data_IF_160142093929
#
_entry.id   IF_160142093929
#
_cell.length_a   1.000
_cell.length_b   1.000
_cell.length_c   1.000
_cell.angle_alpha   90.00
_cell.angle_beta   90.00
_cell.angle_gamma   90.00
#
_symmetry.space_group_name_H-M   'P 1'
#
loop_
_entity.id
_entity.type
_entity.pdbx_description
1 polymer ?
#
# COMPACT_ATOMS: atom_id res chain seq x y z
N UNK A 1 -6.52 30.36 13.15
CA UNK A 1 -5.73 29.02 13.56
C UNK A 1 -6.16 28.60 14.88
N UNK A 2 -7.05 29.02 15.85
CA UNK A 2 -7.26 27.89 16.99
C UNK A 2 -8.64 27.12 16.50
N UNK A 3 -9.46 27.79 15.44
CA UNK A 3 -10.49 27.01 15.08
C UNK A 3 -10.64 25.70 14.35
N UNK A 4 -9.46 25.65 13.86
CA UNK A 4 -9.45 24.44 12.84
C UNK A 4 -8.88 23.66 13.59
N UNK A 5 -7.72 23.72 14.17
CA UNK A 5 -7.37 22.60 15.64
C UNK A 5 -8.11 22.16 16.53
N UNK A 6 -9.77 22.84 16.57
CA UNK A 6 -10.68 22.74 17.47
C UNK A 6 -11.80 21.26 16.97
N UNK A 7 -11.75 22.08 15.96
CA UNK A 7 -12.86 21.03 14.50
C UNK A 7 -12.34 19.50 14.63
N UNK A 8 -10.95 19.22 14.44
CA UNK A 8 -10.19 18.34 14.17
C UNK A 8 -10.01 17.43 15.85
N UNK A 9 -9.73 18.47 16.82
CA UNK A 9 -9.80 17.76 18.10
C UNK A 9 -11.68 17.00 18.52
N UNK A 10 -12.21 18.14 18.10
CA UNK A 10 -13.51 17.61 18.00
C UNK A 10 -14.07 16.22 17.52
N UNK A 11 -13.89 15.98 16.62
CA UNK A 11 -14.28 14.89 15.43
C UNK A 11 -13.22 13.85 16.41
N UNK A 12 -12.09 13.83 16.77
CA UNK A 12 -11.09 12.90 16.59
C UNK A 12 -11.54 12.39 18.58
N UNK A 13 -11.77 13.07 19.39
CA UNK A 13 -12.20 13.09 20.45
C UNK A 13 -13.24 12.26 20.87
N UNK A 14 -14.16 11.63 20.05
CA UNK A 14 -14.99 10.54 20.62
C UNK A 14 -14.33 9.52 20.49
N UNK A 15 -13.45 9.23 20.21
CA UNK A 15 -12.48 7.55 20.42
C UNK A 15 -12.04 7.22 22.11
N UNK A 16 -11.55 8.58 22.96
CA UNK A 16 -10.85 8.15 23.78
C UNK A 16 -11.79 7.36 24.99
N UNK A 17 -13.22 6.67 24.71
CA UNK A 17 -14.36 6.70 25.90
C UNK A 17 -14.28 5.17 25.61
N UNK A 18 -13.43 4.31 25.73
CA UNK A 18 -14.01 2.99 25.98
C UNK A 18 -14.18 2.83 27.85
N UNK A 19 -14.95 3.32 27.94
CA UNK A 19 -15.44 2.61 29.44
C UNK A 19 -17.00 2.91 29.52
N UNK A 20 -17.76 2.01 30.03
CA UNK A 20 -18.61 1.57 30.73
C UNK A 20 -19.88 2.81 31.35
N UNK A 21 -20.69 2.69 30.74
CA UNK A 21 -21.85 3.58 31.65
C UNK A 21 -23.07 4.21 31.24
N UNK A 22 -24.09 3.91 31.16
CA UNK A 22 -25.53 4.65 30.91
C UNK A 22 -25.94 5.64 29.62
N UNK A 23 -26.50 5.36 29.02
CA UNK A 23 -27.40 6.11 28.19
C UNK A 23 -28.65 5.22 28.72
N UNK A 24 -29.09 6.26 29.35
CA UNK A 24 -30.92 5.72 29.81
C UNK A 24 -31.52 5.10 28.54
N UNK A 25 -32.62 4.16 28.34
CA UNK A 25 -34.19 4.01 28.30
C UNK A 25 -35.07 5.25 27.41
N UNK A 26 -35.37 4.40 26.09
CA UNK A 26 -36.83 4.71 25.92
C UNK A 26 -36.98 3.42 24.73
N UNK A 27 -37.69 3.35 25.37
CA UNK A 27 -39.05 2.41 24.93
C UNK A 27 -39.73 2.28 23.14
N UNK A 28 -39.52 1.19 22.53
CA UNK A 28 -40.49 1.04 21.86
C UNK A 28 -40.07 -0.14 20.79
N UNK A 29 -40.67 -1.39 21.14
CA UNK A 29 -41.67 -2.58 20.22
C UNK A 29 -40.38 -3.14 19.59
N UNK A 30 -40.70 -4.44 19.65
CA UNK A 30 -40.46 -5.71 19.32
C UNK A 30 -40.73 -6.17 17.33
N UNK A 31 -39.63 -6.31 17.23
CA UNK A 31 -39.56 -7.77 15.91
C UNK A 31 -38.29 -8.95 16.13
N UNK A 32 -38.68 -10.17 16.24
CA UNK A 32 -37.90 -11.06 16.40
C UNK A 32 -37.36 -11.30 15.42
N UNK A 33 -36.07 -11.38 14.89
CA UNK A 33 -35.38 -11.57 13.88
C UNK A 33 -34.15 -12.19 14.25
N UNK A 34 -33.73 -13.52 13.78
CA UNK A 34 -32.83 -14.38 14.26
C UNK A 34 -31.34 -13.44 14.13
N UNK A 35 -30.62 -13.34 15.09
CA UNK A 35 -28.82 -12.92 14.67
C UNK A 35 -28.26 -14.05 14.81
N UNK A 36 -27.48 -13.99 13.20
CA UNK A 36 -25.96 -14.75 12.73
C UNK A 36 -25.19 -14.13 13.38
N UNK A 37 -24.48 -14.58 14.36
CA UNK A 37 -22.94 -14.31 15.24
C UNK A 37 -22.23 -14.41 13.92
N UNK A 38 -22.38 -13.31 13.57
CA UNK A 38 -20.65 -12.86 12.67
C UNK A 38 -20.31 -11.54 13.03
N UNK A 39 -19.09 -12.01 14.44
CA UNK A 39 -18.55 -10.45 14.57
C UNK A 39 -18.33 -9.58 13.47
N UNK A 40 -18.84 -8.35 13.11
CA UNK A 40 -18.47 -7.02 12.79
C UNK A 40 -17.56 -6.68 13.20
N UNK A 41 -16.17 -6.31 12.28
CA UNK A 41 -15.30 -5.67 12.99
C UNK A 41 -15.81 -4.34 12.78
N UNK A 42 -15.59 -3.72 14.33
CA UNK A 42 -15.43 -2.14 14.07
C UNK A 42 -14.93 -1.28 13.18
N UNK A 43 -15.65 -0.64 12.43
CA UNK A 43 -15.28 0.11 11.08
C UNK A 43 -14.83 1.73 12.21
N UNK A 44 -14.14 2.46 12.15
CA UNK A 44 -13.64 3.84 11.93
C UNK A 44 -13.75 5.02 11.09
N UNK A 45 -14.28 6.39 11.08
CA UNK A 45 -14.20 7.04 10.32
C UNK A 45 -13.14 7.35 11.00
N UNK A 46 -12.44 8.44 9.92
CA UNK A 46 -11.22 9.17 9.73
C UNK A 46 -11.12 10.51 9.01
N UNK A 47 -12.06 11.81 9.45
CA UNK A 47 -12.50 12.76 8.70
C UNK A 47 -11.44 13.25 8.64
N UNK A 48 -11.07 14.42 7.38
CA UNK A 48 -9.89 15.14 7.47
C UNK A 48 -10.17 16.60 6.64
N UNK A 49 -10.23 17.30 7.16
CA UNK A 49 -10.51 18.65 6.94
C UNK A 49 -9.45 20.12 6.19
N UNK A 50 -9.05 20.50 5.26
CA UNK A 50 -7.84 20.47 5.40
C UNK A 50 -7.72 21.43 3.65
N UNK A 51 -7.25 22.79 3.75
CA UNK A 51 -6.75 23.58 2.34
C UNK A 51 -6.19 22.52 1.58
N UNK A 52 -6.73 22.71 0.38
CA UNK A 52 -6.95 21.87 -0.61
C UNK A 52 -5.20 21.67 -1.54
N UNK A 53 -4.93 20.61 -1.72
CA UNK A 53 -3.63 20.23 -2.26
C UNK A 53 -3.80 18.59 -3.40
N UNK A 54 -3.47 18.96 -4.64
CA UNK A 54 -3.09 18.23 -5.62
C UNK A 54 -2.47 16.92 -5.12
N UNK A 55 -3.32 15.98 -5.21
CA UNK A 55 -2.41 14.54 -4.50
C UNK A 55 -2.74 14.12 -3.15
N UNK A 56 -3.30 15.05 -2.59
CA UNK A 56 -3.85 14.94 -1.11
C UNK A 56 -4.47 13.21 -0.62
N UNK A 57 -5.59 12.96 -1.64
CA UNK A 57 -6.56 11.92 -1.30
C UNK A 57 -5.53 10.70 -1.64
N UNK A 58 -4.79 10.72 -2.33
CA UNK A 58 -3.21 9.74 -2.56
C UNK A 58 -2.33 9.65 -1.51
N UNK A 59 -1.88 10.67 -0.53
CA UNK A 59 -0.94 10.67 -0.08
C UNK A 59 -1.98 10.67 1.92
N UNK A 60 -3.10 10.51 1.83
CA UNK A 60 -3.79 10.09 2.97
C UNK A 60 -3.99 8.41 2.75
N UNK A 61 -4.27 7.83 1.58
CA UNK A 61 -4.51 6.67 1.65
C UNK A 61 -3.30 5.81 1.88
N UNK A 62 -2.16 6.53 1.52
CA UNK A 62 -0.51 5.45 1.39
C UNK A 62 -0.18 5.50 2.80
N UNK A 63 -0.79 6.66 3.89
CA UNK A 63 -0.33 6.53 5.35
C UNK A 63 -1.96 5.62 5.81
N UNK A 64 -2.70 5.52 5.34
CA UNK A 64 -3.79 4.60 5.83
C UNK A 64 -3.45 3.00 5.78
N UNK A 65 -2.62 2.59 4.29
CA UNK A 65 -2.17 1.74 4.55
C UNK A 65 -0.55 1.39 4.93
N UNK A 66 0.01 2.13 4.66
CA UNK A 66 1.31 2.15 6.02
C UNK A 66 1.10 1.95 7.28
N UNK A 67 0.14 2.10 7.74
CA UNK A 67 -0.61 1.44 9.02
C UNK A 67 -1.45 0.39 9.27
N UNK A 68 -1.07 -0.11 7.94
CA UNK A 68 -1.74 -1.33 7.71
C UNK A 68 -3.47 -1.44 8.09
N UNK A 69 -4.04 -0.18 7.42
CA UNK A 69 -5.65 -0.35 7.30
C UNK A 69 -6.34 -0.65 5.86
N UNK A 70 -7.49 -0.99 5.96
CA UNK A 70 -8.22 -0.94 4.90
C UNK A 70 -9.21 -0.42 4.44
N UNK A 71 -9.18 0.33 3.86
CA UNK A 71 -10.51 1.73 3.61
C UNK A 71 -11.65 0.52 2.74
N UNK A 72 -12.61 0.80 3.94
CA UNK A 72 -14.06 0.21 3.35
C UNK A 72 -15.46 1.24 2.74
N UNK A 73 -14.89 2.66 3.26
CA UNK A 73 -15.86 2.97 2.10
C UNK A 73 -15.13 5.14 2.34
N UNK A 74 -15.50 5.64 1.82
CA UNK A 74 -14.90 7.03 1.64
C UNK A 74 -15.94 8.34 1.11
N UNK A 75 -15.93 9.48 1.38
CA UNK A 75 -16.37 10.50 0.88
C UNK A 75 -15.40 11.55 0.90
N UNK A 76 -15.25 11.65 -0.55
CA UNK A 76 -14.70 13.32 -0.63
C UNK A 76 -15.06 14.21 -1.03
N UNK A 77 -14.60 15.41 -1.25
CA UNK A 77 -15.69 16.55 -1.56
C UNK A 77 -14.50 17.82 -1.81
N UNK A 78 -14.06 18.68 -2.77
CA UNK A 78 -13.57 20.02 -2.61
C UNK A 78 -13.78 21.13 -3.75
N UNK A 79 -14.21 22.36 -2.70
CA UNK A 79 -14.15 23.50 -3.71
C UNK A 79 -12.83 24.04 -5.10
N UNK A 80 -11.61 23.33 -4.33
CA UNK A 80 -10.47 23.63 -5.26
C UNK A 80 -9.78 24.38 -4.01
N UNK A 81 -10.24 24.52 -2.71
CA UNK A 81 -9.17 25.75 -1.84
C UNK A 81 -9.45 25.02 -0.69
N UNK A 82 -10.48 24.19 -0.21
CA UNK A 82 -10.56 23.04 0.89
C UNK A 82 -10.93 21.72 0.37
N UNK A 83 -10.40 20.65 0.85
CA UNK A 83 -10.37 19.71 1.04
C UNK A 83 -11.39 18.63 2.05
N UNK A 84 -12.40 18.13 2.14
CA UNK A 84 -13.52 17.45 2.86
C UNK A 84 -13.15 15.76 2.77
N UNK A 85 -12.58 15.32 3.34
CA UNK A 85 -12.20 13.79 3.22
C UNK A 85 -12.60 12.85 4.26
N UNK A 86 -13.25 11.73 4.38
CA UNK A 86 -13.63 10.50 5.28
C UNK A 86 -13.71 9.67 4.84
N UNK A 87 -12.87 9.02 5.57
CA UNK A 87 -12.82 7.08 5.49
C UNK A 87 -12.75 6.40 6.34
N UNK A 88 -12.99 5.57 6.32
CA UNK A 88 -13.95 4.27 7.42
C UNK A 88 -13.08 3.21 7.32
N UNK A 89 -12.15 3.52 8.01
CA UNK A 89 -11.01 2.35 8.10
C UNK A 89 -10.90 0.70 9.01
N UNK A 90 -10.86 -0.03 8.58
CA UNK A 90 -10.64 -1.70 9.61
C UNK A 90 -9.22 -2.10 9.45
N UNK A 91 -8.41 -2.41 10.56
CA UNK A 91 -7.09 -3.32 10.47
C UNK A 91 -7.48 -4.17 9.29
N UNK A 92 -6.23 -4.53 8.64
CA UNK A 92 -6.00 -5.45 7.51
C UNK A 92 -6.32 -7.24 8.37
N UNK A 93 -5.58 -6.89 9.48
CA UNK A 93 -5.60 -8.38 10.73
C UNK A 93 -6.21 -7.85 12.04
N UNK A 94 -6.50 -9.07 12.28
CA UNK A 94 -6.57 -8.36 13.90
C UNK A 94 -5.58 -8.62 14.90
N UNK A 95 -4.50 -9.36 14.21
CA UNK A 95 -3.23 -8.90 14.97
C UNK A 95 -2.24 -7.41 15.24
N UNK A 96 -2.75 -6.35 13.93
CA UNK A 96 -2.40 -5.52 14.33
C UNK A 96 -2.92 -4.39 15.44
N UNK A 97 -1.71 -4.31 16.11
CA UNK A 97 -2.30 -2.98 17.05
C UNK A 97 -2.15 -1.86 16.33
N UNK A 98 -2.74 -0.80 15.99
CA UNK A 98 -2.79 0.51 14.97
C UNK A 98 -2.68 1.53 16.26
N UNK A 99 -1.53 2.22 15.94
CA UNK A 99 -1.04 3.22 16.70
C UNK A 99 -1.98 4.40 16.21
N UNK A 100 -3.27 5.08 16.85
CA UNK A 100 -4.36 5.54 16.45
C UNK A 100 -3.64 7.12 16.68
N UNK A 101 -2.97 7.56 17.58
CA UNK A 101 -2.42 9.04 18.31
C UNK A 101 -1.66 8.85 16.88
N UNK A 102 -0.48 8.08 16.09
CA UNK A 102 0.62 8.18 15.62
C UNK A 102 -0.17 8.24 14.02
N UNK A 103 -1.03 8.04 13.95
CA UNK A 103 -1.86 7.86 12.84
C UNK A 103 -2.48 8.99 12.40
N UNK A 104 -2.87 9.45 13.64
CA UNK A 104 -3.84 10.85 13.09
C UNK A 104 -2.83 12.02 13.25
N UNK A 105 -1.52 12.16 13.86
CA UNK A 105 -0.14 12.69 13.61
C UNK A 105 0.07 13.12 12.31
N UNK A 106 0.47 11.67 11.68
CA UNK A 106 0.64 11.74 10.32
C UNK A 106 -0.07 12.18 9.18
N UNK A 107 -1.81 11.76 9.70
CA UNK A 107 -2.18 12.55 8.57
C UNK A 107 -2.08 14.12 8.51
N UNK A 108 -2.45 14.64 9.52
CA UNK A 108 -2.29 16.02 9.66
C UNK A 108 -1.02 16.91 9.29
N UNK A 109 0.14 16.10 9.53
CA UNK A 109 1.58 16.56 8.66
C UNK A 109 1.09 16.43 7.24
N UNK A 110 0.33 16.03 6.43
CA UNK A 110 0.00 16.05 4.84
C UNK A 110 -0.77 16.77 4.66
N UNK A 111 -1.79 17.81 5.84
CA UNK A 111 -2.24 18.40 5.16
C UNK A 111 -1.85 19.94 5.50
N UNK A 112 -2.06 20.69 4.46
CA UNK A 112 -1.09 22.29 4.56
C UNK A 112 -1.57 23.07 5.31
N UNK A 113 -1.05 23.62 6.10
CA UNK A 113 -1.20 24.39 7.22
C UNK A 113 -2.12 26.39 6.69
N UNK A 114 -1.94 26.22 5.33
CA UNK A 114 -2.61 27.55 4.82
C UNK A 114 -3.28 27.16 3.30
N UNK A 115 -4.12 27.49 2.69
CA UNK A 115 -4.38 27.84 1.53
C UNK A 115 -3.35 28.66 0.35
N UNK A 116 -2.31 27.66 0.12
CA UNK A 116 -1.30 28.72 -0.34
C UNK A 116 -2.19 29.05 -1.79
N UNK A 117 -2.10 30.06 -2.50
CA UNK A 117 -2.26 30.42 -3.87
C UNK A 117 -1.13 29.54 -4.51
N UNK A 118 -1.62 29.04 -5.81
CA UNK A 118 -0.91 28.17 -6.90
C UNK A 118 0.21 28.48 -7.18
N UNK A 119 0.54 29.37 -6.77
CA UNK A 119 1.81 30.38 -7.13
C UNK A 119 3.11 30.45 -5.92
N UNK A 120 4.34 29.48 -6.12
CA UNK A 120 5.47 29.49 -5.68
C UNK A 120 5.52 27.98 -4.36
N UNK A 121 5.27 26.93 -4.93
CA UNK A 121 6.06 26.00 -4.54
C UNK A 121 7.93 26.19 -4.94
N UNK A 122 8.21 26.92 -4.31
CA UNK A 122 9.77 27.39 -4.67
C UNK A 122 10.52 26.94 -3.43
N UNK A 123 10.93 25.35 -3.16
CA UNK A 123 11.91 25.48 -2.57
C UNK A 123 11.75 24.98 -0.94
N UNK A 124 10.33 24.29 -0.58
CA UNK A 124 10.35 23.59 0.44
C UNK A 124 10.95 21.81 -0.05
N UNK A 125 12.59 22.09 0.19
CA UNK A 125 12.95 20.57 0.10
C UNK A 125 11.96 19.84 1.15
N UNK A 126 11.66 18.43 0.58
CA UNK A 126 11.11 17.47 2.19
C UNK A 126 11.90 17.98 3.11
N UNK A 127 12.10 17.76 4.37
CA UNK A 127 12.99 17.32 5.10
C UNK A 127 13.69 16.32 4.79
N UNK A 128 14.96 16.16 4.34
CA UNK A 128 15.33 15.40 3.58
C UNK A 128 15.09 14.14 5.32
N UNK A 129 13.93 13.05 5.63
CA UNK A 129 14.23 12.19 6.87
C UNK A 129 15.46 11.50 5.90
N UNK A 130 16.32 11.27 7.69
CA UNK A 130 17.54 10.77 8.03
C UNK A 130 17.04 9.00 7.45
N UNK A 131 18.34 8.44 6.85
CA UNK A 131 18.34 7.09 6.87
C UNK A 131 19.04 6.70 7.57
N UNK A 132 18.88 5.69 8.11
CA UNK A 132 19.42 4.51 9.10
C UNK A 132 19.85 3.15 8.58
N UNK A 133 21.10 2.67 8.55
CA UNK A 133 21.03 1.61 8.08
C UNK A 133 21.13 0.39 9.75
N UNK A 134 20.30 -0.16 9.44
CA UNK A 134 19.82 -1.58 10.57
C UNK A 134 20.80 -2.85 9.82
N UNK A 135 21.63 -2.93 11.16
CA UNK A 135 22.48 -4.51 10.42
C UNK A 135 22.19 -5.45 11.75
N UNK A 136 21.34 -6.54 11.16
CA UNK A 136 21.16 -7.64 11.88
C UNK A 136 21.84 -8.99 11.51
N UNK A 137 22.52 -9.14 12.30
CA UNK A 137 23.12 -10.62 11.84
C UNK A 137 22.44 -11.66 12.51
N UNK A 138 21.69 -12.87 11.68
CA UNK A 138 21.22 -13.86 13.15
C UNK A 138 21.64 -14.81 12.09
N UNK A 139 21.00 -16.44 12.92
CA UNK A 139 20.62 -17.82 12.43
C UNK A 139 19.53 -18.30 11.28
N UNK A 140 20.08 -18.58 10.19
CA UNK A 140 18.69 -18.75 8.95
C UNK A 140 17.55 -19.55 9.70
N UNK A 141 16.33 -19.53 9.71
CA UNK A 141 14.83 -20.35 10.01
C UNK A 141 14.35 -19.60 8.99
N UNK A 142 13.03 -20.79 8.92
CA UNK A 142 11.24 -20.13 8.01
C UNK A 142 11.00 -19.21 8.55
N UNK A 143 10.41 -17.90 7.91
CA UNK A 143 10.04 -16.84 8.17
C UNK A 143 10.46 -15.87 8.73
N UNK A 144 11.85 -16.00 9.00
CA UNK A 144 13.25 -15.44 9.65
C UNK A 144 12.52 -13.59 9.32
N UNK A 145 12.75 -13.65 7.49
CA UNK A 145 12.79 -12.12 7.14
C UNK A 145 11.50 -11.51 7.55
N UNK A 146 10.19 -12.57 6.96
CA UNK A 146 9.11 -11.90 8.09
C UNK A 146 8.62 -11.03 9.59
N UNK A 147 9.55 -11.92 10.39
CA UNK A 147 9.52 -11.40 11.15
C UNK A 147 10.22 -10.26 11.76
N UNK A 148 11.25 -9.78 11.51
CA UNK A 148 11.85 -9.03 11.17
C UNK A 148 11.25 -8.08 10.63
N UNK A 149 10.64 -8.05 9.22
CA UNK A 149 9.78 -6.88 8.68
C UNK A 149 8.39 -6.68 9.65
N UNK A 150 7.78 -7.61 9.86
CA UNK A 150 6.79 -7.49 11.35
C UNK A 150 7.01 -6.61 12.61
N UNK A 151 8.31 -6.38 13.29
CA UNK A 151 8.94 -5.59 14.16
C UNK A 151 9.12 -4.42 13.38
N UNK A 152 9.60 -4.46 12.19
CA UNK A 152 10.09 -3.12 11.78
C UNK A 152 8.58 -2.35 11.76
N UNK A 153 7.62 -2.90 10.82
CA UNK A 153 6.56 -2.64 10.88
C UNK A 153 5.43 -1.87 11.53
N UNK A 154 5.32 -2.80 12.81
CA UNK A 154 4.81 -2.58 14.57
C UNK A 154 5.14 -1.07 14.93
N UNK A 155 6.60 -0.87 14.54
CA UNK A 155 7.62 0.18 15.31
C UNK A 155 8.02 1.66 14.56
N UNK A 156 6.50 1.52 12.83
CA UNK A 156 6.29 2.36 12.20
C UNK A 156 7.73 2.43 11.41
N UNK A 157 9.08 1.79 11.36
CA UNK A 157 10.04 1.97 10.53
C UNK A 157 9.92 1.78 9.05
N UNK A 158 10.07 2.55 8.12
CA UNK A 158 9.94 2.14 6.86
C UNK A 158 10.88 1.77 6.12
N UNK A 159 11.00 0.84 5.67
CA UNK A 159 12.15 -0.01 4.73
C UNK A 159 11.98 0.94 3.37
N UNK A 160 13.20 1.13 3.27
CA UNK A 160 13.70 2.12 1.92
C UNK A 160 14.42 1.03 0.78
N UNK A 161 15.67 0.29 1.39
CA UNK A 161 16.12 -0.38 0.59
C UNK A 161 16.40 -1.74 1.47
N UNK A 162 16.45 -2.85 1.02
CA UNK A 162 16.71 -3.86 2.19
C UNK A 162 18.38 -4.94 0.90
N UNK A 163 19.28 -5.61 1.68
CA UNK A 163 20.30 -6.15 1.26
C UNK A 163 20.42 -7.93 2.08
N UNK A 164 19.93 -8.56 1.75
CA UNK A 164 19.59 -10.30 2.69
C UNK A 164 20.48 -10.66 2.15
N UNK A 165 21.92 -11.25 2.85
CA UNK A 165 22.43 -12.47 2.45
C UNK A 165 22.66 -13.58 3.58
N UNK A 166 22.49 -14.61 2.33
CA UNK A 166 22.46 -15.82 3.51
C UNK A 166 23.69 -16.58 3.16
N UNK A 167 24.48 -16.93 4.36
CA UNK A 167 25.81 -17.82 3.83
C UNK A 167 25.63 -19.13 4.04
N UNK A 168 26.45 -20.39 3.87
CA UNK A 168 26.67 -21.48 3.15
C UNK A 168 26.48 -22.45 4.95
N UNK A 169 26.64 -21.55 5.89
CA UNK A 169 26.74 -21.66 7.21
C UNK A 169 25.73 -21.65 7.78
N UNK A 170 24.15 -21.38 7.19
CA UNK A 170 23.05 -21.01 7.82
C UNK A 170 23.20 -19.75 8.57
N UNK A 171 24.02 -18.64 8.12
CA UNK A 171 24.12 -17.59 9.04
C UNK A 171 23.26 -16.38 8.30
N UNK A 172 22.97 -15.30 8.64
CA UNK A 172 22.01 -14.15 7.80
C UNK A 172 22.71 -12.76 8.00
N UNK A 173 22.87 -12.16 7.02
CA UNK A 173 23.38 -10.49 6.98
C UNK A 173 21.72 -9.93 6.81
N UNK A 174 21.63 -9.34 7.39
CA UNK A 174 20.20 -8.44 7.11
C UNK A 174 20.85 -6.88 6.58
N UNK A 175 21.18 -6.27 5.94
CA UNK A 175 21.30 -4.89 5.96
C UNK A 175 19.77 -4.27 5.30
N UNK A 176 19.07 -3.33 6.40
CA UNK A 176 17.68 -2.92 6.03
C UNK A 176 18.18 -1.29 6.15
N UNK A 177 18.32 0.10 5.00
CA UNK A 177 18.10 1.36 5.30
C UNK A 177 16.70 1.26 5.06
N UNK A 178 16.14 2.20 6.32
CA UNK A 178 15.42 2.61 7.23
C UNK A 178 15.00 4.22 7.28
N UNK A 179 13.40 4.42 7.42
CA UNK A 179 13.28 5.71 7.87
C UNK A 179 12.38 5.65 8.82
N UNK A 180 12.46 6.52 9.92
CA UNK A 180 11.79 6.19 10.79
C UNK A 180 10.64 7.60 10.70
N UNK A 181 9.39 7.09 10.64
CA UNK A 181 8.00 7.78 10.63
C UNK A 181 7.74 8.98 12.00
N UNK A 182 8.33 8.73 12.96
CA UNK A 182 8.40 9.39 14.29
C UNK A 182 9.41 10.65 14.63
N UNK A 183 10.41 10.10 13.55
CA UNK A 183 11.61 10.82 13.21
C UNK A 183 12.42 10.89 14.49
N UNK A 184 12.13 9.99 15.44
CA UNK A 184 13.37 9.36 17.00
C UNK A 184 14.54 8.31 16.57
N UNK A 185 14.49 7.82 15.70
CA UNK A 185 15.94 6.58 15.15
C UNK A 185 17.17 7.82 15.39
N UNK A 186 16.79 8.70 15.47
CA UNK A 186 18.90 9.90 15.74
C UNK A 186 18.39 9.30 17.66
N UNK A 187 17.97 9.04 18.27
CA UNK A 187 17.64 8.66 19.50
C UNK A 187 18.63 7.40 20.01
N UNK A 188 19.56 7.34 21.10
CA UNK A 188 19.73 6.09 21.11
C UNK A 188 18.57 4.80 21.88
N UNK A 189 17.95 5.75 22.36
CA UNK A 189 16.84 5.08 23.43
C UNK A 189 15.75 4.51 22.18
N UNK A 190 15.10 4.70 21.01
CA UNK A 190 14.73 4.55 19.78
C UNK A 190 14.96 3.06 19.79
N UNK A 191 16.43 3.30 18.94
CA UNK A 191 17.43 2.40 18.38
C UNK A 191 17.63 1.15 19.16
N UNK A 192 18.05 1.20 20.66
CA UNK A 192 17.88 0.38 21.75
C UNK A 192 16.45 -0.56 22.19
N UNK A 193 15.62 0.39 22.36
CA UNK A 193 13.69 -0.11 21.74
C UNK A 193 13.76 -0.84 20.64
N UNK A 194 14.46 -0.64 19.46
CA UNK A 194 13.98 -1.25 18.16
C UNK A 194 14.77 -2.48 17.97
N UNK A 195 16.40 -2.62 18.38
CA UNK A 195 16.91 -3.71 19.03
C UNK A 195 16.15 -4.73 20.21
N UNK A 196 15.99 -4.48 20.86
CA UNK A 196 15.57 -5.10 21.80
C UNK A 196 14.18 -5.74 21.62
N UNK A 197 13.42 -5.32 20.62
CA UNK A 197 11.95 -5.66 20.23
C UNK A 197 12.29 -7.10 19.11
N UNK A 198 13.42 -6.76 18.34
CA UNK A 198 14.06 -7.65 17.49
C UNK A 198 14.26 -8.72 18.61
N UNK A 199 15.51 -8.81 19.31
CA UNK A 199 15.59 -9.98 20.00
C UNK A 199 14.89 -10.87 20.77
N UNK A 200 13.93 -9.95 21.17
CA UNK A 200 12.52 -10.59 21.83
C UNK A 200 11.97 -11.32 20.52
N UNK A 201 11.78 -10.50 19.73
CA UNK A 201 10.69 -11.63 18.87
C UNK A 201 11.85 -12.76 17.95
N UNK A 202 13.20 -12.62 17.87
CA UNK A 202 14.02 -13.52 17.23
C UNK A 202 14.42 -14.62 17.86
N UNK A 203 14.59 -14.71 19.30
CA UNK A 203 15.08 -15.36 20.21
C UNK A 203 16.79 -15.63 20.01
N UNK A 204 16.75 -16.70 20.51
CA UNK A 204 17.92 -17.36 20.33
C UNK A 204 18.67 -17.62 18.56
N UNK A 205 17.86 -16.78 17.44
CA UNK A 205 18.12 -16.77 16.18
C UNK A 205 19.00 -15.44 16.43
N UNK A 206 18.68 -14.44 16.94
CA UNK A 206 19.23 -13.31 17.05
C UNK A 206 20.65 -13.12 17.26
N UNK A 207 21.87 -12.43 16.64
CA UNK A 207 23.35 -12.69 17.54
C UNK A 207 23.40 -11.20 17.30
N UNK A 208 23.42 -10.19 16.32
CA UNK A 208 23.52 -8.88 16.99
C UNK A 208 23.12 -8.05 16.16
N UNK A 209 22.54 -6.66 16.80
CA UNK A 209 21.52 -5.65 16.31
C UNK A 209 22.40 -4.41 16.19
N UNK A 210 22.85 -3.42 15.01
CA UNK A 210 23.34 -2.29 15.41
C UNK A 210 22.85 -1.36 14.56
N UNK A 211 23.05 0.18 14.87
CA UNK A 211 22.66 0.89 13.84
C UNK A 211 23.47 1.85 13.57
N UNK A 212 23.58 2.12 12.36
CA UNK A 212 24.46 3.08 11.60
C UNK A 212 23.90 4.37 10.79
N UNK A 213 24.02 5.72 11.31
CA UNK A 213 23.94 6.78 10.34
C UNK A 213 24.21 6.26 8.92
N UNK A 214 23.40 6.30 7.46
CA UNK A 214 23.83 5.73 6.27
C UNK A 214 24.40 7.19 6.00
N UNK A 215 25.85 7.26 5.95
CA UNK A 215 26.68 8.26 5.34
C UNK A 215 26.58 8.89 3.55
N UNK A 216 25.94 8.05 2.90
CA UNK A 216 25.36 8.57 1.95
C UNK A 216 24.15 7.16 1.01
N UNK A 217 23.28 7.66 1.05
CA UNK A 217 22.05 6.80 0.53
C UNK A 217 21.64 6.89 -1.18
N UNK A 218 22.20 6.49 -1.55
CA UNK A 218 21.83 6.24 -3.05
C UNK A 218 21.10 5.11 -3.39
N UNK A 219 19.90 5.41 -3.88
CA UNK A 219 19.37 4.24 -4.39
C UNK A 219 19.92 3.11 -5.51
N UNK A 220 20.12 2.46 -5.34
CA UNK A 220 20.51 1.23 -5.98
C UNK A 220 19.69 1.02 -7.28
N UNK A 221 19.90 1.32 -8.78
CA UNK A 221 19.41 0.60 -9.73
C UNK A 221 19.40 -0.92 -9.99
N UNK A 222 18.69 -1.86 -9.90
CA UNK A 222 18.18 -2.93 -10.27
C UNK A 222 18.61 -3.07 -11.91
N UNK A 223 19.46 -3.58 -12.28
CA UNK A 223 19.82 -4.14 -13.23
C UNK A 223 19.47 -5.42 -13.57
N UNK A 224 18.38 -5.58 -14.62
CA UNK A 224 17.71 -6.38 -14.91
C UNK A 224 17.56 -7.22 -16.55
N UNK A 225 18.00 -8.26 -16.59
CA UNK A 225 18.12 -8.88 -18.31
C UNK A 225 17.22 -8.02 -19.15
N UNK A 226 16.80 -7.46 -20.28
CA UNK A 226 15.88 -7.04 -20.72
C UNK A 226 14.67 -8.22 -21.44
N UNK A 227 15.19 -9.46 -21.32
CA UNK A 227 13.82 -10.13 -21.50
C UNK A 227 13.14 -10.39 -20.30
N UNK A 228 13.99 -10.16 -18.99
CA UNK A 228 13.04 -10.30 -17.70
C UNK A 228 12.45 -9.15 -17.63
N UNK A 229 12.96 -7.27 -18.09
CA UNK A 229 12.20 -6.64 -17.82
C UNK A 229 10.74 -6.31 -18.25
N UNK A 230 10.74 -7.00 -20.34
CA UNK A 230 9.88 -7.29 -21.07
C UNK A 230 8.70 -7.71 -20.31
N UNK A 231 9.11 -9.08 -19.64
CA UNK A 231 7.93 -9.84 -19.56
C UNK A 231 7.84 -9.33 -17.97
N UNK A 232 8.23 -8.52 -17.15
CA UNK A 232 7.54 -7.95 -15.79
C UNK A 232 6.78 -6.86 -16.07
N UNK A 233 7.47 -5.76 -17.02
CA UNK A 233 6.75 -4.31 -16.98
C UNK A 233 5.63 -4.13 -18.28
N UNK A 234 5.59 -4.80 -19.16
CA UNK A 234 4.82 -4.76 -20.23
C UNK A 234 3.92 -6.50 -19.82
N UNK A 235 3.50 -6.28 -19.12
CA UNK A 235 2.26 -8.33 -18.83
C UNK A 235 1.49 -8.03 -20.54
N UNK A 236 1.45 -9.15 -20.78
CA UNK A 236 0.02 -9.45 -22.40
C UNK A 236 -1.18 -8.15 -21.81
N UNK A 237 -1.46 -8.28 -21.78
CA UNK A 237 -3.28 -7.95 -21.97
C UNK A 237 -4.22 -8.76 -22.38
N UNK A 238 -4.30 -9.90 -22.14
CA UNK A 238 -5.07 -11.01 -22.91
C UNK A 238 -6.59 -10.44 -23.80
N UNK A 239 -5.86 -9.49 -24.78
CA UNK A 239 -7.09 -9.44 -25.71
C UNK A 239 -7.34 -10.50 -26.85
N UNK A 240 -8.90 -11.14 -25.97
CA UNK A 240 -9.01 -12.65 -27.02
C UNK A 240 -8.80 -13.74 -26.31
N UNK A 241 -10.12 -14.54 -26.39
CA UNK A 241 -10.30 -15.71 -26.15
C UNK A 241 -9.35 -16.89 -26.41
N UNK A 242 -7.98 -16.84 -26.09
CA UNK A 242 -7.05 -17.92 -26.70
C UNK A 242 -6.59 -18.21 -25.18
N UNK A 243 -7.07 -19.87 -24.86
CA UNK A 243 -6.52 -20.02 -23.65
C UNK A 243 -6.69 -19.98 -22.27
N UNK A 244 -8.53 -20.62 -21.80
CA UNK A 244 -8.53 -20.15 -20.37
C UNK A 244 -7.76 -21.05 -19.85
N UNK A 245 -6.01 -21.04 -19.80
CA UNK A 245 -5.37 -22.09 -18.94
C UNK A 245 -5.06 -21.14 -17.41
N UNK A 246 -5.93 -21.60 -16.76
CA UNK A 246 -6.55 -21.01 -15.42
C UNK A 246 -6.34 -20.37 -14.34
N UNK A 247 -6.71 -19.15 -14.85
CA UNK A 247 -6.52 -17.52 -14.02
C UNK A 247 -7.47 -18.25 -12.50
N UNK A 248 -6.92 -18.32 -11.51
CA UNK A 248 -7.63 -18.16 -10.38
C UNK A 248 -9.02 -17.41 -9.98
N UNK A 249 -9.77 -18.09 -9.28
CA UNK A 249 -10.64 -17.52 -9.81
C UNK A 249 -11.55 -16.49 -9.21
N UNK A 250 -10.18 -15.60 -8.22
CA UNK A 250 -10.19 -14.27 -8.06
C UNK A 250 -9.61 -13.18 -9.19
N UNK A 251 -8.63 -14.05 -9.65
CA UNK A 251 -8.02 -13.18 -10.92
C UNK A 251 -9.37 -13.26 -12.18
N UNK A 252 -10.34 -14.23 -12.50
CA UNK A 252 -11.22 -13.93 -12.99
C UNK A 252 -12.85 -12.60 -12.64
N UNK A 253 -12.68 -12.42 -11.20
CA UNK A 253 -13.17 -11.21 -10.74
C UNK A 253 -13.14 -10.32 -11.25
N UNK A 254 -11.38 -10.05 -10.95
CA UNK A 254 -11.17 -8.82 -11.45
C UNK A 254 -11.17 -8.65 -12.99
N UNK A 255 -11.28 -9.37 -13.89
CA UNK A 255 -12.08 -9.38 -15.02
C UNK A 255 -13.45 -8.45 -15.23
N UNK A 256 -14.33 -8.40 -14.27
CA UNK A 256 -15.65 -8.43 -14.88
C UNK A 256 -15.92 -7.05 -14.09
N UNK A 257 -14.65 -5.93 -14.22
CA UNK A 257 -14.56 -5.01 -13.38
C UNK A 257 -15.43 -3.97 -15.09
N UNK A 258 -16.51 -3.26 -14.63
CA UNK A 258 -16.47 -1.81 -15.38
C UNK A 258 -16.17 -0.32 -15.08
N UNK A 259 -16.08 0.18 -16.19
CA UNK A 259 -15.90 1.47 -15.95
C UNK A 259 -16.40 2.34 -16.89
N UNK A 260 -17.17 2.99 -16.77
CA UNK A 260 -18.35 4.04 -17.49
C UNK A 260 -18.05 5.77 -17.06
N UNK A 261 -17.64 6.08 -18.37
CA UNK A 261 -17.47 7.97 -18.09
C UNK A 261 -18.75 8.27 -19.05
N UNK A 262 -19.18 9.52 -17.56
CA UNK A 262 -20.54 9.97 -18.39
C UNK A 262 -20.28 11.88 -18.68
N UNK A 263 -20.73 12.08 -19.21
CA UNK A 263 -20.64 13.83 -19.45
C UNK A 263 -22.15 14.23 -19.40
N UNK A 264 -22.74 13.72 -19.50
CA UNK A 264 -24.30 14.66 -19.20
C UNK A 264 -24.85 14.98 -17.75
N UNK A 265 -23.97 14.50 -16.68
CA UNK A 265 -24.89 14.76 -15.09
C UNK A 265 -24.05 16.30 -15.03
N UNK A 266 -23.22 16.57 -15.17
CA UNK A 266 -22.30 18.00 -14.69
C UNK A 266 -22.19 18.58 -15.77
N UNK A 267 -22.11 20.22 -15.89
CA UNK A 267 -22.02 20.87 -16.95
C UNK A 267 -20.34 21.27 -16.95
N UNK A 268 -19.91 21.14 -15.84
CA UNK A 268 -18.06 21.31 -15.26
C UNK A 268 -17.20 20.42 -15.06
N UNK A 269 -17.80 19.05 -15.04
CA UNK A 269 -17.22 17.78 -14.06
C UNK A 269 -17.79 16.62 -14.99
N UNK A 270 -16.46 15.66 -15.55
CA UNK A 270 -17.11 14.12 -15.49
C UNK A 270 -17.24 13.16 -14.85
N UNK A 271 -18.33 12.72 -15.02
CA UNK A 271 -18.12 11.07 -14.26
C UNK A 271 -17.77 10.31 -14.22
N UNK A 272 -16.66 9.60 -13.69
CA UNK A 272 -16.20 8.25 -13.86
C UNK A 272 -16.61 7.35 -12.90
N UNK A 273 -17.74 6.56 -13.38
CA UNK A 273 -18.27 5.23 -12.35
C UNK A 273 -17.13 3.87 -12.42
N UNK A 274 -16.82 3.22 -11.82
CA UNK A 274 -16.16 2.32 -11.48
C UNK A 274 -16.87 1.21 -10.55
N UNK A 275 -16.84 0.08 -11.30
CA UNK A 275 -17.92 -1.18 -10.63
C UNK A 275 -16.40 -2.12 -10.98
N UNK A 276 -16.21 -2.96 -9.67
CA UNK A 276 -15.09 -3.82 -9.42
C UNK A 276 -14.93 -4.56 -8.54
N UNK A 277 -13.95 -5.78 -8.20
CA UNK A 277 -13.88 -6.55 -7.47
C UNK A 277 -12.84 -5.52 -6.05
N UNK A 278 -13.48 -6.36 -5.06
CA UNK A 278 -12.37 -5.56 -3.72
C UNK A 278 -11.20 -5.84 -3.72
N UNK A 279 -10.03 -4.70 -3.90
CA UNK A 279 -8.79 -5.39 -2.86
C UNK A 279 -7.90 -4.31 -2.18
N UNK A 280 -6.97 -4.86 -1.85
CA UNK A 280 -6.20 -4.19 -0.47
C UNK A 280 -5.42 -2.95 -1.50
N UNK A 281 -5.80 -1.74 -1.20
CA UNK A 281 -5.49 -0.65 -1.46
C UNK A 281 -5.96 0.02 -3.32
N UNK A 282 -7.22 -0.63 -3.46
CA UNK A 282 -7.72 -0.45 -4.45
C UNK A 282 -7.86 1.70 -4.78
N UNK A 283 -8.17 1.87 -3.55
CA UNK A 283 -8.41 3.35 -3.73
C UNK A 283 -7.06 3.96 -3.72
N UNK A 284 -5.88 3.84 -3.31
CA UNK A 284 -4.87 4.52 -3.29
C UNK A 284 -4.18 4.32 -5.01
N UNK A 285 -4.50 2.85 -5.35
CA UNK A 285 -4.00 2.92 -6.58
C UNK A 285 -5.21 3.36 -8.21
N UNK A 286 -6.08 4.19 -7.78
CA UNK A 286 -7.12 4.67 -8.52
C UNK A 286 -7.08 6.45 -8.67
N UNK A 287 -6.69 6.46 -7.10
CA UNK A 287 -6.10 8.00 -7.06
C UNK A 287 -5.20 8.31 -8.04
N UNK A 288 -3.52 7.61 -7.19
CA UNK A 288 -2.68 7.71 -7.88
C UNK A 288 -2.33 7.54 -9.41
N UNK A 289 -3.16 6.65 -10.17
CA UNK A 289 -3.43 6.66 -11.59
C UNK A 289 -4.08 7.73 -11.90
N UNK A 290 -5.04 8.11 -11.24
CA UNK A 290 -5.89 9.61 -11.81
C UNK A 290 -5.11 10.73 -11.80
N UNK A 291 -3.66 11.15 -10.58
CA UNK A 291 -2.38 11.48 -10.17
C UNK A 291 -1.62 11.45 -11.45
N UNK A 292 -1.56 10.40 -11.54
CA UNK A 292 -0.62 10.31 -12.98
C UNK A 292 -1.01 10.70 -14.63
N UNK A 293 -2.43 10.70 -14.64
CA UNK A 293 -2.91 11.85 -15.58
C UNK A 293 -3.23 13.20 -15.40
N UNK A 294 -2.92 13.20 -14.69
CA UNK A 294 -3.59 14.55 -14.34
C UNK A 294 -4.49 15.20 -14.68
N UNK A 295 -5.43 13.99 -13.41
CA UNK A 295 -6.79 14.28 -13.30
C UNK A 295 -7.04 14.27 -11.99
N UNK A 296 -8.08 15.62 -11.54
CA UNK A 296 -8.43 16.02 -10.40
C UNK A 296 -9.60 15.61 -10.12
N UNK A 297 -9.90 15.53 -8.77
CA UNK A 297 -11.22 14.77 -8.22
C UNK A 297 -11.85 15.99 -7.29
N UNK A 298 -13.14 15.75 -8.00
CA UNK A 298 -13.93 17.33 -7.69
C UNK A 298 -14.73 16.92 -6.32
N UNK A 299 -15.30 15.72 -6.48
CA UNK A 299 -16.21 15.05 -5.55
C UNK A 299 -15.98 13.31 -5.44
N UNK A 300 -16.07 12.41 -4.78
CA UNK A 300 -16.22 11.06 -4.79
C UNK A 300 -16.71 10.16 -3.92
N UNK A 301 -17.39 9.43 -4.02
CA UNK A 301 -17.96 8.42 -3.19
C UNK A 301 -17.35 6.98 -3.47
N UNK A 302 -17.20 6.29 -2.36
CA UNK A 302 -16.53 4.91 -2.59
C UNK A 302 -17.65 3.75 -1.21
N UNK A 303 -18.30 2.90 -2.04
CA UNK A 303 -18.96 2.17 -0.93
C UNK A 303 -18.63 0.45 -1.44
N UNK A 304 -18.59 -0.05 -0.07
CA UNK A 304 -18.79 -1.17 -0.22
C UNK A 304 -20.31 -2.14 -0.71
N UNK A 305 -19.99 -2.60 -1.57
CA UNK A 305 -21.60 -3.54 -1.64
C UNK A 305 -20.94 -4.94 -1.30
N UNK A 306 -22.26 -5.75 -0.85
CA UNK A 306 -22.20 -7.02 -0.40
C UNK A 306 -21.44 -7.86 -1.86
N UNK A 307 -21.13 -8.96 -1.23
CA UNK A 307 -20.03 -10.07 -2.04
C UNK A 307 -19.02 -9.77 -2.77
N UNK A 308 -18.49 -8.68 -1.95
CA UNK A 308 -16.85 -7.79 -2.36
C UNK A 308 -16.13 -7.42 -3.48
N UNK A 309 -17.68 -6.34 -4.00
CA UNK A 309 -17.37 -5.40 -5.11
C UNK A 309 -17.55 -4.26 -4.67
N UNK A 310 -17.30 -3.59 -4.97
CA UNK A 310 -17.29 -2.19 -5.09
C UNK A 310 -17.70 -1.05 -6.09
N UNK A 311 -18.39 -0.13 -5.43
CA UNK A 311 -19.36 1.32 -6.68
C UNK A 311 -18.32 2.37 -6.01
N UNK A 312 -17.62 2.85 -7.13
CA UNK A 312 -16.77 3.91 -6.81
C UNK A 312 -17.28 4.72 -8.14
N UNK A 313 -18.01 6.14 -7.28
CA UNK A 313 -18.41 7.33 -8.11
C UNK A 313 -17.78 8.41 -8.41
N UNK A 314 -16.78 9.12 -9.05
CA UNK A 314 -15.70 10.24 -8.88
C UNK A 314 -16.20 11.74 -10.19
N UNK A 315 -16.61 12.44 -9.97
CA UNK A 315 -16.77 13.39 -10.43
C UNK A 315 -15.37 13.82 -10.71
N UNK A 316 -14.71 14.05 -11.99
CA UNK A 316 -13.27 14.22 -12.22
C UNK A 316 -12.92 15.41 -13.42
N UNK A 317 -12.15 16.16 -13.10
CA UNK A 317 -11.64 17.28 -14.20
C UNK A 317 -10.49 17.14 -14.73
N UNK A 318 -9.76 17.88 -15.46
CA UNK A 318 -8.40 17.83 -16.00
C UNK A 318 -7.53 19.09 -14.85
N UNK A 319 -6.86 19.26 -14.99
CA UNK A 319 -5.75 20.20 -14.08
C UNK A 319 -5.92 21.81 -14.53
N UNK A 320 -6.59 21.97 -15.62
CA UNK A 320 -7.20 23.46 -16.17
C UNK A 320 -8.57 23.47 -15.46
N UNK A 321 -9.35 22.59 -14.76
CA UNK A 321 -10.78 22.65 -14.18
C UNK A 321 -11.27 22.40 -15.63
N UNK A 322 -11.11 21.81 -16.98
CA UNK A 322 -12.02 21.49 -18.11
C UNK A 322 -12.77 20.40 -17.43
N UNK A 323 -14.01 19.78 -18.43
CA UNK A 323 -14.44 18.94 -18.09
C UNK A 323 -13.81 17.77 -19.82
N UNK A 324 -13.42 16.54 -19.16
CA UNK A 324 -13.10 15.61 -20.15
C UNK A 324 -14.01 15.23 -21.82
N UNK A 325 -14.07 16.05 -22.41
CA UNK A 325 -14.87 15.63 -23.71
C UNK A 325 -14.08 14.80 -24.76
N UNK A 326 -12.97 14.73 -24.62
CA UNK A 326 -12.19 14.06 -25.66
C UNK A 326 -11.94 12.26 -25.69
N UNK A 327 -12.73 11.93 -26.73
CA UNK A 327 -12.61 10.68 -26.68
C UNK A 327 -11.24 9.74 -26.46
N UNK A 328 -10.74 10.33 -26.76
CA UNK A 328 -9.22 9.58 -26.42
C UNK A 328 -8.49 9.67 -25.33
N UNK A 329 -8.45 10.81 -24.86
CA UNK A 329 -7.98 10.65 -23.41
C UNK A 329 -9.58 10.23 -22.71
N UNK A 330 -10.59 10.01 -22.92
CA UNK A 330 -11.43 9.15 -21.92
C UNK A 330 -10.67 7.76 -22.22
N UNK A 331 -10.57 6.95 -23.27
CA UNK A 331 -10.11 6.22 -23.71
C UNK A 331 -8.55 5.67 -22.82
N UNK A 332 -7.97 6.26 -22.89
CA UNK A 332 -6.58 6.15 -22.46
C UNK A 332 -6.67 6.40 -20.64
N UNK A 333 -7.39 6.81 -20.09
CA UNK A 333 -7.90 6.93 -18.53
C UNK A 333 -8.26 5.71 -18.39
N UNK A 334 -8.96 5.16 -19.29
CA UNK A 334 -10.04 4.22 -18.93
C UNK A 334 -9.31 2.85 -19.09
N UNK A 335 -8.26 2.78 -20.43
CA UNK A 335 -7.31 2.01 -20.26
C UNK A 335 -6.23 1.66 -19.60
N UNK A 336 -5.66 2.66 -18.97
CA UNK A 336 -4.30 3.04 -17.71
C UNK A 336 -5.22 2.50 -16.43
N UNK A 337 -6.45 2.88 -16.35
CA UNK A 337 -7.04 2.82 -14.63
C UNK A 337 -7.46 0.82 -14.93
N UNK A 338 -7.92 0.28 -15.73
CA UNK A 338 -7.95 -1.11 -16.20
C UNK A 338 -6.83 -1.98 -15.72
N UNK A 339 -5.56 -1.47 -16.02
CA UNK A 339 -4.35 -1.84 -16.27
C UNK A 339 -3.78 -1.89 -14.58
N UNK A 340 -3.69 -0.74 -14.63
CA UNK A 340 -3.55 -0.74 -12.94
C UNK A 340 -4.02 -1.27 -12.11
N UNK A 341 -5.68 -1.79 -12.01
CA UNK A 341 -6.20 -2.30 -10.84
C UNK A 341 -6.50 -3.70 -11.40
N UNK A 342 -6.02 -3.77 -12.61
CA UNK A 342 -5.90 -5.57 -12.29
C UNK A 342 -4.54 -5.85 -12.19
N UNK A 343 -3.41 -5.42 -12.58
CA UNK A 343 -2.29 -5.40 -11.99
C UNK A 343 -1.72 -4.64 -11.27
N UNK A 344 -2.20 -3.88 -9.98
CA UNK A 344 -1.57 -3.33 -9.29
C UNK A 344 0.34 -3.09 -9.21
N UNK A 345 0.62 -4.50 -8.94
CA UNK A 345 1.78 -4.96 -8.92
C UNK A 345 2.06 -6.36 -9.67
N UNK A 346 3.28 -6.46 -10.36
CA UNK A 346 3.80 -7.43 -11.07
C UNK A 346 4.97 -8.13 -10.75
N UNK A 347 4.17 -9.29 -10.78
CA UNK A 347 4.85 -10.62 -9.89
C UNK A 347 5.33 -11.65 -10.74
N UNK A 348 6.71 -12.00 -10.98
CA UNK A 348 6.44 -13.15 -12.00
C UNK A 348 7.87 -13.80 -11.45
N UNK A 349 8.03 -15.24 -11.52
CA UNK A 349 9.22 -15.92 -11.19
C UNK A 349 9.78 -15.98 -12.67
N UNK A 350 11.73 -16.38 -12.48
CA UNK A 350 12.45 -16.42 -13.43
C UNK A 350 13.30 -17.81 -12.70
N UNK A 351 14.00 -18.12 -13.58
CA UNK A 351 14.98 -18.87 -13.66
C UNK A 351 16.41 -17.95 -13.69
N UNK A 352 17.38 -17.72 -12.87
CA UNK A 352 18.67 -17.16 -12.91
C UNK A 352 19.89 -18.30 -12.53
N UNK A 353 20.09 -19.02 -13.59
CA UNK A 353 21.10 -19.91 -13.75
C UNK A 353 20.75 -21.09 -13.05
N UNK A 354 20.92 -22.10 -11.95
CA UNK A 354 20.45 -22.66 -11.01
C UNK A 354 19.64 -22.53 -10.43
N UNK A 355 19.56 -20.92 -9.99
CA UNK A 355 18.67 -20.38 -8.89
C UNK A 355 17.32 -19.92 -9.57
N UNK A 356 15.90 -19.78 -8.28
CA UNK A 356 14.70 -19.12 -9.27
C UNK A 356 14.80 -18.05 -8.54
N UNK A 357 14.43 -17.13 -8.70
CA UNK A 357 14.02 -15.65 -8.15
C UNK A 357 12.58 -15.54 -8.52
N UNK A 358 11.93 -14.20 -7.26
CA UNK A 358 10.93 -14.30 -7.74
C UNK A 358 10.87 -12.58 -7.76
N UNK A 359 10.07 -11.69 -8.83
CA UNK A 359 10.45 -10.25 -8.65
C UNK A 359 9.07 -9.92 -8.50
N UNK A 360 8.93 -9.44 -7.85
CA UNK A 360 7.58 -7.74 -7.30
C UNK A 360 8.07 -6.54 -8.05
N UNK A 361 7.25 -6.20 -8.75
CA UNK A 361 7.23 -4.71 -9.23
C UNK A 361 6.65 -3.95 -8.91
N UNK A 362 6.55 -2.68 -8.29
CA UNK A 362 5.35 -1.91 -7.17
C UNK A 362 6.30 -0.33 -7.92
N UNK A 363 4.98 0.25 -9.15
CA UNK A 363 4.75 1.54 -9.02
C UNK A 363 5.00 2.60 -8.42
N UNK A 364 6.22 3.38 -8.87
CA UNK A 364 6.76 4.57 -8.16
C UNK A 364 5.57 5.66 -8.12
N UNK A 365 5.29 6.40 -7.56
CA UNK A 365 4.47 8.08 -7.82
C UNK A 365 5.71 8.99 -8.00
N UNK A 366 5.28 10.07 -8.68
CA UNK A 366 5.98 11.22 -8.83
C UNK A 366 6.38 11.31 -7.12
N UNK A 367 5.81 11.74 -6.34
CA UNK A 367 6.70 11.78 -4.89
C UNK A 367 8.19 10.64 -4.66
N UNK A 368 8.34 9.99 -5.53
CA UNK A 368 9.43 8.79 -5.40
C UNK A 368 8.97 7.58 -4.57
N UNK A 369 7.85 7.64 -4.45
CA UNK A 369 7.41 6.66 -3.69
C UNK A 369 6.61 5.45 -4.05
N UNK A 370 6.84 4.09 -3.58
CA UNK A 370 6.07 3.37 -4.59
C UNK A 370 4.80 2.47 -3.02
N UNK A 371 4.15 2.11 -3.70
CA UNK A 371 2.88 1.29 -2.57
C UNK A 371 3.10 0.66 -1.44
N UNK A 372 2.91 1.12 -0.34
CA UNK A 372 3.24 0.73 0.80
C UNK A 372 2.82 -0.80 1.63
N UNK A 373 3.94 -1.16 2.01
CA UNK A 373 3.94 -2.69 3.05
C UNK A 373 4.49 -3.81 1.59
N UNK A 374 5.01 -3.84 0.53
CA UNK A 374 4.45 -4.55 -0.55
C UNK A 374 5.41 -6.10 -0.17
N UNK A 375 6.91 -5.23 0.63
CA UNK A 375 7.87 -6.14 1.14
C UNK A 375 7.98 -7.13 2.21
N UNK A 376 6.63 -6.24 2.99
CA UNK A 376 5.80 -7.31 4.47
C UNK A 376 5.06 -8.39 3.50
N UNK A 377 4.42 -7.88 3.13
CA UNK A 377 3.17 -8.83 2.25
C UNK A 377 3.64 -9.91 1.52
N UNK A 378 4.63 -9.66 0.80
CA UNK A 378 5.48 -10.60 0.41
C UNK A 378 6.58 -11.30 1.07
N UNK A 379 6.84 -11.33 2.18
CA UNK A 379 7.42 -12.42 3.17
C UNK A 379 6.16 -12.66 3.77
N UNK A 380 5.36 -12.19 4.25
CA UNK A 380 4.35 -12.52 4.70
C UNK A 380 3.85 -14.06 3.98
N UNK A 381 3.49 -13.95 2.39
CA UNK A 381 3.16 -14.79 1.43
C UNK A 381 4.30 -16.05 1.65
N UNK A 382 5.41 -15.77 1.52
CA UNK A 382 6.27 -16.72 1.39
C UNK A 382 6.77 -17.60 2.84
N UNK A 383 6.45 -16.79 3.93
CA UNK A 383 6.51 -17.45 4.85
C UNK A 383 4.92 -18.66 5.14
N UNK A 384 4.06 -18.12 4.79
CA UNK A 384 2.87 -18.77 4.97
C UNK A 384 2.94 -20.42 3.78
N UNK A 385 4.13 -19.96 3.04
CA UNK A 385 4.02 -21.43 2.01
C UNK A 385 5.75 -22.09 2.58
N UNK A 386 6.07 -21.63 3.97
CA UNK A 386 7.31 -22.10 3.98
C UNK A 386 8.16 -22.02 3.33
N UNK A 387 8.66 -21.35 1.97
CA UNK A 387 9.62 -20.90 1.89
C UNK A 387 10.46 -20.24 2.21
N UNK A 388 12.00 -20.43 2.08
CA UNK A 388 13.16 -20.15 2.45
C UNK A 388 13.72 -18.84 1.40
N UNK A 389 14.07 -17.50 1.75
CA UNK A 389 14.47 -16.83 1.09
C UNK A 389 15.98 -16.68 1.44
N UNK A 390 16.92 -16.96 0.71
CA UNK A 390 18.23 -17.43 0.66
C UNK A 390 18.91 -16.05 -0.05
N UNK A 391 18.44 -14.85 -0.76
CA UNK A 391 18.75 -13.33 -0.67
C UNK A 391 17.45 -12.47 -0.91
N UNK A 392 17.47 -11.07 -0.52
CA UNK A 392 16.37 -10.63 -0.75
C UNK A 392 17.46 -8.74 -1.18
N UNK A 393 16.71 -7.95 -1.72
CA UNK A 393 17.09 -6.92 -2.80
C UNK A 393 15.95 -6.00 -2.74
N UNK A 394 15.89 -4.74 -2.22
CA UNK A 394 15.10 -3.81 -3.35
C UNK A 394 15.56 -3.04 -3.91
N UNK A 395 15.50 -2.53 -5.18
CA UNK A 395 16.00 -1.64 -6.30
C UNK A 395 14.89 -0.41 -7.00
N UNK A 396 15.87 0.20 -7.42
CA UNK A 396 14.84 0.71 -8.49
C UNK A 396 15.04 0.83 -9.81
N UNK A 397 14.03 0.46 -10.21
CA UNK A 397 14.34 0.22 -12.17
C UNK A 397 13.51 1.48 -12.73
N UNK A 398 13.90 1.86 -14.13
CA UNK A 398 12.97 2.74 -14.53
C UNK A 398 12.95 2.12 -15.85
N UNK A 399 11.87 2.71 -16.44
CA UNK A 399 11.56 2.17 -18.09
C UNK A 399 10.83 3.73 -18.64
N UNK A 400 10.28 3.87 -19.53
CA UNK A 400 10.26 4.84 -20.13
C UNK A 400 9.36 5.64 -20.03
N UNK A 401 8.42 4.98 -19.29
CA UNK A 401 7.03 5.40 -18.45
C UNK A 401 6.76 6.06 -17.12
N UNK A 402 7.89 5.06 -16.37
CA UNK A 402 7.87 5.72 -14.81
C UNK A 402 8.96 4.32 -14.16
N UNK A 403 8.88 4.99 -12.84
CA UNK A 403 9.83 4.10 -12.32
C UNK A 403 9.45 3.16 -11.69
N UNK A 404 9.93 2.30 -11.10
CA UNK A 404 9.76 1.37 -10.57
C UNK A 404 10.60 0.76 -9.32
N UNK A 405 9.78 0.31 -7.88
CA UNK A 405 10.37 -0.61 -7.19
C UNK A 405 10.50 -1.34 -7.31
N UNK A 406 11.50 -2.76 -7.90
CA UNK A 406 11.69 -3.80 -7.64
C UNK A 406 12.21 -4.66 -6.55
N UNK A 407 11.49 -5.61 -5.86
CA UNK A 407 11.87 -6.52 -5.10
C UNK A 407 11.96 -7.94 -5.63
N UNK A 408 13.18 -8.50 -5.38
CA UNK A 408 13.95 -9.53 -5.31
C UNK A 408 14.11 -10.36 -4.46
N UNK A 409 13.87 -11.70 -4.64
CA UNK A 409 14.04 -12.27 -4.11
C UNK A 409 14.78 -14.24 -4.44
N UNK A 410 15.85 -14.31 -3.89
CA UNK A 410 16.44 -15.79 -4.33
C UNK A 410 15.65 -16.76 -3.37
N UNK A 411 14.73 -17.28 -4.09
CA UNK A 411 14.29 -18.15 -3.40
C UNK A 411 15.20 -19.56 -2.70
N UNK A 412 14.86 -20.70 -2.12
CA UNK A 412 15.61 -22.10 -1.25
C UNK A 412 14.60 -22.90 -1.87
N UNK A 413 15.23 -23.89 -2.60
CA UNK A 413 13.70 -25.01 -3.11
C UNK A 413 13.94 -25.87 -1.96
N UNK A 414 12.24 -26.09 -2.20
CA UNK A 414 11.64 -27.32 -0.27
C UNK A 414 11.74 -28.02 -1.20
N UNK A 415 11.41 -29.88 -0.10
CA UNK A 415 10.58 -30.72 -0.64
C UNK A 415 9.34 -30.23 -1.33
N UNK A 416 8.62 -29.55 -0.50
CA UNK A 416 7.27 -29.41 -1.01
C UNK A 416 7.28 -28.29 -2.51
N UNK A 417 8.24 -27.90 -2.28
CA UNK A 417 7.74 -26.73 -3.65
C UNK A 417 9.02 -26.93 -4.60
N UNK A 418 9.25 -27.92 -5.48
CA UNK A 418 10.29 -27.73 -6.36
C UNK A 418 10.12 -26.71 -7.51
N UNK A 419 11.15 -25.67 -7.32
CA UNK A 419 11.45 -24.79 -8.07
C UNK A 419 11.28 -25.08 -9.79
N UNK A 420 11.86 -25.97 -9.82
CA UNK A 420 11.69 -26.57 -11.28
C UNK A 420 10.51 -26.92 -12.03
N UNK A 421 9.61 -27.29 -10.87
CA UNK A 421 7.97 -27.26 -11.30
C UNK A 421 7.72 -26.23 -11.77
N UNK A 422 6.96 -25.99 -13.40
CA UNK A 422 5.96 -25.16 -13.71
C UNK A 422 4.63 -24.91 -12.42
N UNK A 423 3.57 -25.91 -11.82
CA UNK A 423 3.06 -25.81 -11.47
C UNK A 423 3.02 -25.08 -9.95
N UNK A 424 4.51 -25.09 -9.07
CA UNK A 424 4.78 -25.06 -7.42
C UNK A 424 5.23 -23.43 -7.91
N UNK A 425 6.14 -23.07 -9.26
CA UNK A 425 5.98 -21.30 -9.19
C UNK A 425 4.27 -20.68 -9.47
N UNK A 426 3.87 -21.33 -10.49
CA UNK A 426 2.02 -20.45 -10.60
C UNK A 426 1.94 -20.54 -9.16
N UNK A 427 1.80 -21.54 -8.23
CA UNK A 427 1.08 -21.37 -6.92
C UNK A 427 1.81 -20.28 -6.15
N UNK A 428 3.29 -20.23 -6.02
CA UNK A 428 4.15 -19.23 -5.20
C UNK A 428 3.32 -17.68 -5.74
N UNK A 429 3.56 -17.75 -7.29
CA UNK A 429 2.96 -16.19 -7.90
C UNK A 429 1.49 -15.97 -7.47
N UNK A 430 0.31 -17.36 -7.64
CA UNK A 430 -0.56 -16.96 -7.20
C UNK A 430 -0.89 -16.43 -5.48
N UNK A 431 -0.26 -16.92 -4.29
CA UNK A 431 0.17 -17.11 -3.21
C UNK A 431 0.14 -15.77 -3.11
N UNK A 432 1.53 -15.01 -3.89
CA UNK A 432 1.81 -13.74 -3.52
C UNK A 432 0.92 -12.50 -3.99
N UNK A 433 0.48 -13.07 -4.87
CA UNK A 433 -0.28 -12.08 -6.04
C UNK A 433 -1.95 -11.76 -4.96
N UNK A 434 -2.48 -12.82 -4.44
CA UNK A 434 -3.58 -12.89 -3.75
C UNK A 434 -3.51 -12.16 -1.82
N UNK A 435 -1.73 -12.25 -1.88
CA UNK A 435 -1.75 -11.67 -0.22
C UNK A 435 -2.00 -10.33 -0.58
N UNK A 436 -0.73 -10.06 -1.38
CA UNK A 436 -0.56 -8.64 -2.16
C UNK A 436 -2.01 -7.71 -2.34
N UNK A 437 -2.91 -8.27 -2.56
CA UNK A 437 -4.39 -7.61 -3.20
C UNK A 437 -5.70 -8.16 -1.98
N UNK A 438 -4.96 -8.71 -0.54
CA UNK A 438 -5.69 -8.78 0.25
C UNK A 438 -6.71 -10.04 0.43
N UNK A 439 -6.57 -11.09 -0.44
CA UNK A 439 -7.65 -11.89 -0.60
C UNK A 439 -6.67 -13.67 0.20
#
# INVERSE_FOLDING_TARGET
MADIVALLDILISLDSRSDAGAWGRERGRRSRSREARGGRRAERPSPVNCPDKTGLGCDLCRIILEFGLYITRGDVSTDGKWCFVVLWVIPCSPKINVQWRSLKTRLLSLCPSNPIPFYYDIGTQPAISQVYLLKLFSVDRKGLLHDVTHVLSELELLIDRVKVSTTPDGRVMDLFFITDGMELLHTKKRQDETCQKLDEVLGDSCISCEFQLADSFQQGFSSLPSAVAEGLFHPEIPDGDIGSQALSPDMMKLKNMNLVIDNSLSPSQTLLQIHCADQKGLLYDILRTLKDCNIQIAYGRFLSYEKGYREIDLFIQQADGKKIIDPEKQNTICSRLRLEMLHPLRVIIVSRGPDTELLVANPVELSGKGKPRVFYDVTLALKTLGICIFSAEIGRHTTSERQWEVYRFLLEETREYPLANRQARDQIVDRVRRTLMGW
#
